data_IF_206084774734
#
_entry.id   IF_206084774734
#
_cell.length_a   1.000
_cell.length_b   1.000
_cell.length_c   1.000
_cell.angle_alpha   90.00
_cell.angle_beta   90.00
_cell.angle_gamma   90.00
#
_symmetry.space_group_name_H-M   'P 1'
#
loop_
_entity.id
_entity.type
_entity.pdbx_description
1 polymer ?
#
# COMPACT_ATOMS: atom_id res chain seq x y z
N UNK A 1 -67.93 61.06 54.56
CA UNK A 1 -68.87 59.93 53.89
C UNK A 1 -68.27 60.12 52.33
N UNK A 2 -67.52 59.63 51.79
CA UNK A 2 -67.18 58.37 51.23
C UNK A 2 -68.01 57.48 50.55
N UNK A 3 -68.08 57.74 49.05
CA UNK A 3 -67.70 56.67 48.23
C UNK A 3 -68.14 57.16 46.59
N UNK A 4 -67.67 57.59 46.03
CA UNK A 4 -67.46 56.30 45.25
C UNK A 4 -67.94 56.16 44.19
N UNK A 5 -68.14 56.41 42.69
CA UNK A 5 -67.66 55.14 40.99
C UNK A 5 -67.45 56.44 40.17
N UNK A 6 -66.19 56.06 39.57
CA UNK A 6 -65.76 55.43 38.55
C UNK A 6 -65.73 55.52 37.20
N UNK A 7 -65.79 56.64 36.70
CA UNK A 7 -64.40 56.03 35.33
C UNK A 7 -65.27 55.42 34.53
N UNK A 8 -64.90 56.25 33.06
CA UNK A 8 -64.28 55.17 31.31
C UNK A 8 -64.13 56.44 30.68
N UNK A 9 -63.46 56.85 29.90
CA UNK A 9 -62.68 56.75 28.82
C UNK A 9 -61.16 56.92 28.53
N UNK A 10 -60.63 56.78 27.20
CA UNK A 10 -60.77 56.44 26.50
C UNK A 10 -59.53 55.76 25.82
N UNK A 11 -59.83 54.89 24.55
CA UNK A 11 -58.39 54.99 23.44
C UNK A 11 -57.19 54.57 23.93
N UNK A 12 -56.54 53.36 23.46
CA UNK A 12 -55.57 53.10 22.59
C UNK A 12 -55.52 52.02 22.15
N UNK A 13 -55.60 52.76 20.47
CA UNK A 13 -55.39 51.39 19.65
C UNK A 13 -54.02 50.85 18.73
N UNK A 14 -53.51 49.44 19.18
CA UNK A 14 -52.19 49.17 18.52
C UNK A 14 -52.70 47.96 17.68
N UNK A 15 -52.44 48.50 16.58
CA UNK A 15 -52.27 47.55 15.43
C UNK A 15 -50.74 47.08 15.87
N UNK A 16 -50.61 45.84 15.81
CA UNK A 16 -49.06 45.18 15.47
C UNK A 16 -49.30 43.69 15.25
N UNK A 17 -49.21 43.46 14.15
CA UNK A 17 -48.87 42.15 13.28
C UNK A 17 -48.67 41.09 13.76
N UNK A 18 -49.14 40.08 14.02
CA UNK A 18 -49.39 38.57 13.26
C UNK A 18 -48.78 38.17 12.36
N UNK A 19 -47.44 37.88 12.77
CA UNK A 19 -46.26 37.43 11.82
C UNK A 19 -46.14 36.00 12.38
N UNK A 20 -46.71 35.23 12.06
CA UNK A 20 -45.94 33.89 11.94
C UNK A 20 -44.27 33.47 12.32
N UNK A 21 -44.29 32.98 13.68
CA UNK A 21 -42.98 32.06 13.64
C UNK A 21 -43.12 30.86 13.52
N UNK A 22 -43.25 30.69 12.16
CA UNK A 22 -42.76 29.16 11.84
C UNK A 22 -41.32 29.33 12.15
N UNK A 23 -40.64 28.90 13.54
CA UNK A 23 -39.62 28.87 12.77
C UNK A 23 -39.27 27.22 12.40
N UNK A 24 -38.89 27.41 10.73
CA UNK A 24 -38.66 26.49 9.96
C UNK A 24 -37.46 25.94 10.93
N UNK A 25 -37.91 24.59 11.63
CA UNK A 25 -36.86 23.87 11.80
C UNK A 25 -36.23 23.17 10.59
N UNK A 26 -35.14 23.72 9.78
CA UNK A 26 -34.56 23.14 9.28
C UNK A 26 -34.03 22.41 9.08
N UNK A 27 -34.37 20.73 8.53
CA UNK A 27 -34.82 19.54 9.02
C UNK A 27 -33.48 19.48 7.11
N UNK A 28 -32.60 20.19 7.27
CA UNK A 28 -31.41 19.69 6.84
C UNK A 28 -31.66 18.47 7.63
N UNK A 29 -31.42 17.03 7.35
CA UNK A 29 -31.34 15.91 7.73
C UNK A 29 -29.96 16.13 7.41
N UNK A 30 -29.17 14.95 8.14
CA UNK A 30 -27.76 14.42 7.90
C UNK A 30 -27.21 14.44 6.65
N UNK A 31 -26.28 14.95 6.17
CA UNK A 31 -26.17 15.21 4.60
C UNK A 31 -26.14 14.15 4.02
N UNK A 32 -26.88 13.29 3.35
CA UNK A 32 -26.90 12.20 2.57
C UNK A 32 -25.85 11.28 2.22
N UNK A 33 -24.90 12.32 1.92
CA UNK A 33 -23.53 12.06 0.85
C UNK A 33 -23.17 11.23 2.60
N UNK A 34 -23.17 9.55 2.15
CA UNK A 34 -22.28 9.03 3.48
C UNK A 34 -20.64 8.98 2.67
N UNK A 35 -19.86 8.87 3.60
CA UNK A 35 -18.92 9.07 2.94
C UNK A 35 -18.32 7.62 1.96
N UNK A 36 -17.81 7.51 1.09
CA UNK A 36 -17.64 6.60 0.13
C UNK A 36 -15.90 6.25 -0.10
N UNK A 37 -15.33 5.10 -0.43
CA UNK A 37 -14.48 4.90 -0.80
C UNK A 37 -14.36 5.19 -2.44
N UNK A 38 -13.58 6.18 -3.01
CA UNK A 38 -13.03 6.56 -4.34
C UNK A 38 -12.24 5.34 -5.21
N UNK A 39 -12.05 5.45 -6.32
CA UNK A 39 -11.75 4.33 -7.13
C UNK A 39 -10.38 5.12 -7.29
N UNK A 40 -9.97 6.45 -7.24
CA UNK A 40 -8.52 6.95 -7.18
C UNK A 40 -8.00 6.65 -5.70
N UNK A 41 -8.79 6.56 -4.60
CA UNK A 41 -8.29 6.55 -3.13
C UNK A 41 -7.58 4.97 -3.17
N UNK A 42 -8.56 4.02 -3.90
CA UNK A 42 -7.89 2.74 -3.70
C UNK A 42 -6.90 2.82 -5.14
N UNK A 43 -6.46 3.13 -5.54
CA UNK A 43 -6.06 3.16 -6.76
C UNK A 43 -4.34 4.20 -6.19
N UNK A 44 -4.42 4.66 -5.03
CA UNK A 44 -3.04 4.65 -4.39
C UNK A 44 -2.97 4.17 -3.45
N UNK A 45 -4.00 3.27 -2.87
CA UNK A 45 -3.37 1.95 -1.93
C UNK A 45 -2.93 0.99 -2.78
N UNK A 46 -2.85 0.86 -4.20
CA UNK A 46 -2.47 -0.23 -4.66
C UNK A 46 -0.99 0.19 -5.16
N UNK A 47 -1.29 1.61 -5.78
CA UNK A 47 0.01 2.19 -5.89
C UNK A 47 1.19 1.87 -4.41
N UNK A 48 1.39 2.69 -3.88
CA UNK A 48 2.03 2.31 -2.25
C UNK A 48 1.92 1.03 -2.39
N UNK A 49 1.05 0.09 -2.26
CA UNK A 49 1.16 -0.99 -2.11
C UNK A 49 2.34 -2.44 -3.07
N UNK A 50 2.70 -1.62 -4.07
CA UNK A 50 3.44 -2.12 -5.15
C UNK A 50 4.85 -0.98 -4.93
N UNK A 51 4.82 0.26 -4.58
CA UNK A 51 6.15 1.11 -4.99
C UNK A 51 7.48 0.41 -3.94
N UNK A 52 8.22 1.07 -4.68
CA UNK A 52 9.67 0.49 -3.82
C UNK A 52 9.72 1.65 -2.50
N UNK A 53 9.64 2.81 -2.50
CA UNK A 53 9.86 3.71 -1.65
C UNK A 53 9.11 2.95 -0.55
N UNK A 54 7.56 2.75 -0.64
CA UNK A 54 6.72 2.43 0.61
C UNK A 54 7.49 1.18 0.78
N UNK A 55 7.79 0.10 0.67
CA UNK A 55 8.67 -0.95 1.25
C UNK A 55 7.37 -2.23 0.18
N UNK A 56 6.90 -1.91 -0.80
CA UNK A 56 6.21 -2.79 -1.59
C UNK A 56 6.50 -3.46 -2.21
N UNK A 57 5.95 -4.07 -3.31
CA UNK A 57 6.52 -5.76 -3.77
C UNK A 57 7.41 -5.08 -4.74
N UNK A 58 7.85 -3.88 -5.87
CA UNK A 58 9.22 -3.71 -5.70
C UNK A 58 10.11 -3.31 -4.77
N UNK A 59 9.67 -3.04 -3.80
CA UNK A 59 11.34 -3.26 -2.56
C UNK A 59 11.28 -4.48 -2.39
N UNK A 60 10.66 -5.64 -2.27
CA UNK A 60 11.12 -6.49 -2.18
C UNK A 60 12.03 -7.15 -3.52
N UNK A 61 11.35 -6.92 -5.05
CA UNK A 61 12.76 -7.12 -6.08
C UNK A 61 14.03 -6.73 -5.93
N UNK A 62 13.59 -5.51 -5.66
CA UNK A 62 15.31 -4.17 -5.29
C UNK A 62 15.97 -5.14 -4.30
N UNK A 63 15.26 -5.68 -3.00
CA UNK A 63 15.99 -6.35 -2.37
C UNK A 63 16.56 -7.55 -2.79
N UNK A 64 16.32 -8.30 -3.34
CA UNK A 64 17.07 -9.58 -3.84
C UNK A 64 18.13 -9.31 -4.15
N UNK A 65 18.60 -7.53 -5.58
CA UNK A 65 19.31 -7.63 -6.46
C UNK A 65 20.76 -7.40 -5.06
N UNK A 66 20.25 -6.48 -4.33
CA UNK A 66 21.30 -6.04 -3.27
C UNK A 66 21.57 -6.86 -2.38
N UNK A 67 20.96 -7.70 -1.79
CA UNK A 67 21.06 -9.01 -1.29
C UNK A 67 21.89 -10.21 -1.21
N UNK A 68 22.26 -10.58 -2.71
CA UNK A 68 23.19 -11.70 -3.15
C UNK A 68 23.73 -11.05 -4.40
N UNK A 69 23.11 -10.37 -5.10
CA UNK A 69 24.04 -10.45 -6.43
C UNK A 69 24.47 -8.95 -7.06
N UNK A 70 24.57 -7.91 -6.15
CA UNK A 70 25.39 -7.00 -6.57
C UNK A 70 25.07 -5.70 -5.55
N UNK A 71 26.84 -5.08 -5.36
CA UNK A 71 27.36 -4.20 -4.44
C UNK A 71 26.67 -2.84 -5.04
N UNK A 72 25.25 -2.67 -5.73
CA UNK A 72 25.07 -2.27 -6.65
C UNK A 72 23.80 -1.24 -6.47
N UNK A 73 23.34 -0.95 -5.43
CA UNK A 73 22.58 0.57 -4.64
C UNK A 73 21.28 0.83 -6.01
N UNK A 74 20.02 0.36 -5.18
CA UNK A 74 19.01 1.30 -5.46
C UNK A 74 18.95 2.70 -5.12
N UNK A 75 17.52 3.54 -5.47
CA UNK A 75 17.64 5.08 -4.93
C UNK A 75 17.74 4.40 -3.23
N UNK A 76 16.36 4.14 -2.81
CA UNK A 76 16.25 3.46 -1.21
C UNK A 76 17.90 3.33 -0.64
N UNK A 77 18.45 2.21 -1.54
CA UNK A 77 19.89 2.11 -0.19
C UNK A 77 21.20 2.60 -0.76
N UNK A 78 20.71 3.80 -1.64
CA UNK A 78 22.08 4.71 -2.23
C UNK A 78 21.60 6.51 -1.46
N UNK A 79 20.04 6.53 -0.57
CA UNK A 79 19.62 7.41 0.08
C UNK A 79 19.48 7.33 1.57
N UNK A 80 19.46 5.76 1.76
CA UNK A 80 18.80 5.46 2.99
C UNK A 80 19.87 4.55 3.61
N UNK A 81 19.78 3.83 4.76
CA UNK A 81 20.15 3.14 5.57
C UNK A 81 19.93 1.30 5.14
N UNK A 82 20.59 0.49 5.01
CA UNK A 82 20.87 -0.67 4.34
C UNK A 82 21.84 -1.83 5.17
N UNK A 83 20.88 -2.96 5.77
CA UNK A 83 21.66 -4.21 6.83
C UNK A 83 21.38 -5.19 6.02
N UNK A 84 22.33 -6.05 6.37
CA UNK A 84 22.12 -7.41 5.78
C UNK A 84 22.90 -8.62 6.56
N UNK A 85 22.54 -9.51 7.31
CA UNK A 85 23.43 -10.54 8.11
C UNK A 85 22.94 -11.51 7.76
N UNK A 86 23.55 -12.65 7.41
CA UNK A 86 23.10 -14.23 7.00
C UNK A 86 24.06 -15.17 7.52
N UNK A 87 23.02 -16.08 7.66
CA UNK A 87 23.77 -17.26 7.79
C UNK A 87 23.68 -18.73 6.93
N UNK A 88 24.38 -19.55 6.41
CA UNK A 88 24.17 -20.87 6.30
C UNK A 88 23.93 -22.13 6.80
N UNK A 89 22.61 -22.59 6.57
CA UNK A 89 22.33 -23.96 6.95
C UNK A 89 22.72 -24.97 6.22
N UNK A 90 24.18 -26.03 6.20
CA UNK A 90 24.22 -27.76 5.32
C UNK A 90 23.11 -28.57 5.87
N UNK A 91 21.97 -28.58 6.54
CA UNK A 91 21.06 -29.44 6.53
C UNK A 91 19.51 -29.22 5.56
N UNK A 92 19.22 -27.43 5.49
CA UNK A 92 18.72 -27.41 5.10
C UNK A 92 18.85 -26.71 3.75
N UNK A 93 20.30 -26.58 3.25
CA UNK A 93 20.99 -25.97 2.10
C UNK A 93 20.00 -24.83 1.87
N UNK A 94 19.90 -23.60 2.76
CA UNK A 94 19.78 -21.99 2.77
C UNK A 94 20.25 -21.55 3.28
N UNK A 95 20.30 -20.05 2.47
CA UNK A 95 20.55 -18.85 3.32
C UNK A 95 19.55 -18.65 3.85
N UNK A 96 19.43 -17.94 5.20
CA UNK A 96 18.58 -17.90 6.07
C UNK A 96 19.35 -16.07 6.31
N UNK A 97 18.69 -15.14 5.98
CA UNK A 97 19.37 -13.43 6.08
C UNK A 97 17.87 -13.03 6.48
N UNK A 98 18.92 -11.79 7.75
CA UNK A 98 17.94 -10.63 8.14
C UNK A 98 18.54 -9.33 7.37
N UNK A 99 17.24 -9.36 6.27
CA UNK A 99 17.53 -7.59 5.94
C UNK A 99 16.81 -6.58 6.18
N UNK A 100 17.34 -5.73 6.93
CA UNK A 100 16.40 -4.49 6.67
C UNK A 100 16.52 -3.14 6.11
N UNK A 101 16.04 -2.17 5.79
CA UNK A 101 16.28 -0.90 4.94
C UNK A 101 15.60 0.19 5.55
N UNK A 102 15.71 1.72 5.39
CA UNK A 102 15.43 2.90 5.97
C UNK A 102 15.50 3.69 4.94
N UNK A 103 14.72 4.58 4.31
CA UNK A 103 14.65 5.81 3.69
C UNK A 103 13.94 7.18 4.28
N UNK A 104 14.64 8.03 4.68
CA UNK A 104 14.05 9.23 5.31
C UNK A 104 14.30 9.97 3.86
N UNK A 105 13.24 11.11 3.27
CA UNK A 105 14.23 12.39 2.48
C UNK A 105 12.84 13.37 3.28
N UNK A 106 12.55 14.33 2.51
CA UNK A 106 12.10 15.85 3.27
C UNK A 106 10.45 15.65 3.03
N UNK A 107 9.86 14.53 2.35
CA UNK A 107 8.16 14.18 2.04
C UNK A 107 8.03 13.47 2.92
N UNK A 108 9.11 12.07 3.01
CA UNK A 108 8.35 10.88 3.06
C UNK A 108 9.44 9.85 4.30
N UNK A 109 8.89 9.46 4.89
CA UNK A 109 9.90 7.98 5.71
C UNK A 109 9.38 6.57 5.24
N UNK A 110 10.45 5.75 5.13
CA UNK A 110 10.46 4.60 4.61
C UNK A 110 11.01 3.94 5.57
N UNK A 111 10.47 2.04 5.83
CA UNK A 111 11.46 1.07 6.67
C UNK A 111 10.67 0.28 6.11
N UNK A 112 11.62 -1.09 6.55
CA UNK A 112 11.60 -2.66 6.52
C UNK A 112 12.03 -3.38 7.25
N UNK A 113 12.12 -4.07 7.56
CA UNK A 113 12.85 -5.28 7.95
C UNK A 113 12.35 -7.10 7.78
N UNK A 114 13.05 -7.90 7.71
CA UNK A 114 12.25 -9.03 7.20
C UNK A 114 13.70 -9.98 7.06
N UNK A 115 13.21 -11.33 7.51
CA UNK A 115 13.86 -12.63 7.67
C UNK A 115 13.29 -13.23 6.44
N UNK A 116 14.56 -13.25 5.33
CA UNK A 116 14.31 -14.15 4.36
C UNK A 116 15.39 -15.25 4.25
N UNK A 117 14.59 -16.38 3.12
CA UNK A 117 15.18 -17.57 3.65
C UNK A 117 15.83 -18.01 1.22
N UNK A 118 16.94 -18.00 1.06
CA UNK A 118 17.50 -17.97 -0.19
C UNK A 118 18.45 -19.17 -0.37
N UNK A 119 17.76 -19.96 -1.96
CA UNK A 119 18.82 -21.20 -2.18
C UNK A 119 18.96 -20.61 -3.95
N UNK A 120 20.28 -20.85 -4.18
CA UNK A 120 21.03 -20.81 -5.37
C UNK A 120 20.65 -22.31 -6.04
N UNK A 121 19.77 -22.40 -7.00
CA UNK A 121 19.90 -23.32 -7.61
C UNK A 121 21.14 -23.53 -9.04
N UNK A 122 21.60 -24.90 -9.31
CA UNK A 122 22.46 -25.06 -10.65
C UNK A 122 20.83 -25.24 -11.55
N UNK A 123 21.86 -25.21 -13.20
CA UNK A 123 21.16 -25.47 -14.26
C UNK A 123 20.16 -27.14 -14.31
N UNK A 124 19.86 -27.62 -13.49
CA UNK A 124 19.61 -29.09 -13.25
C UNK A 124 18.92 -28.98 -11.85
N UNK A 125 18.46 -27.90 -11.50
CA UNK A 125 17.76 -27.71 -10.11
C UNK A 125 18.18 -28.30 -8.93
N UNK A 126 19.39 -28.44 -8.80
CA UNK A 126 20.70 -28.64 -7.75
C UNK A 126 21.17 -27.91 -6.53
N UNK A 127 20.61 -27.80 -5.40
CA UNK A 127 21.12 -26.48 -4.24
C UNK A 127 22.81 -26.55 -4.71
N UNK A 128 22.62 -24.82 -4.71
CA UNK A 128 24.49 -25.04 -4.33
C UNK A 128 24.89 -23.79 -2.93
N UNK A 129 25.53 -23.83 -2.68
CA UNK A 129 26.35 -22.72 -1.59
C UNK A 129 26.06 -21.92 -1.73
N UNK A 130 26.63 -21.63 -2.81
CA UNK A 130 26.84 -20.01 -3.54
C UNK A 130 26.70 -19.62 -4.99
N UNK A 131 26.31 -18.51 -5.47
CA UNK A 131 26.01 -18.07 -6.91
C UNK A 131 26.91 -18.80 -8.03
N UNK A 132 28.42 -19.01 -7.55
CA UNK A 132 29.00 -20.07 -8.32
C UNK A 132 29.96 -20.65 -7.46
N UNK A 133 30.21 -21.76 -7.72
CA UNK A 133 30.67 -23.42 -7.41
C UNK A 133 31.26 -23.59 -8.53
N UNK A 134 32.91 -24.11 -8.46
CA UNK A 134 33.61 -24.49 -9.25
C UNK A 134 33.33 -24.07 -11.09
N UNK A 135 33.34 -23.09 -11.06
CA UNK A 135 32.83 -21.98 -12.45
C UNK A 135 31.42 -22.46 -12.66
N UNK A 136 30.83 -23.65 -12.43
CA UNK A 136 29.16 -23.49 -12.15
C UNK A 136 28.12 -22.23 -11.30
N UNK A 137 28.19 -21.09 -12.60
CA UNK A 137 26.73 -20.25 -11.96
C UNK A 137 25.52 -20.72 -12.24
N UNK A 138 25.04 -19.90 -10.39
CA UNK A 138 23.67 -20.68 -10.58
C UNK A 138 22.68 -19.79 -11.71
N UNK A 139 21.13 -21.14 -12.42
CA UNK A 139 20.76 -20.69 -13.32
C UNK A 139 19.83 -19.87 -12.77
N UNK A 140 19.20 -20.55 -11.65
CA UNK A 140 18.27 -19.59 -10.66
C UNK A 140 18.23 -19.60 -9.14
N UNK A 141 17.61 -18.79 -8.73
CA UNK A 141 17.49 -18.05 -7.50
C UNK A 141 16.18 -18.42 -6.45
N UNK A 142 15.85 -19.53 -5.72
CA UNK A 142 14.92 -19.05 -4.97
C UNK A 142 14.89 -18.01 -3.81
N UNK A 143 13.76 -16.93 -3.56
CA UNK A 143 13.91 -16.05 -2.49
C UNK A 143 12.47 -16.63 -1.68
N UNK A 144 12.49 -16.35 -0.35
CA UNK A 144 11.16 -16.43 0.26
C UNK A 144 11.08 -15.50 1.77
N UNK A 145 10.19 -14.36 1.73
CA UNK A 145 10.01 -13.74 2.90
C UNK A 145 9.57 -14.87 3.83
N UNK A 146 9.94 -15.33 4.94
CA UNK A 146 9.87 -15.63 6.01
C UNK A 146 8.92 -15.25 7.18
N UNK A 147 9.43 -14.24 7.70
CA UNK A 147 9.23 -13.16 8.68
C UNK A 147 9.64 -11.28 7.95
N UNK A 148 8.01 -10.48 8.28
CA UNK A 148 9.02 -9.32 8.35
C UNK A 148 7.46 -7.93 8.51
N UNK A 149 8.25 -7.10 8.68
CA UNK A 149 7.04 -5.81 8.62
C UNK A 149 7.94 -4.70 7.59
N UNK A 150 6.84 -3.71 7.45
CA UNK A 150 7.75 -2.26 7.42
C UNK A 150 6.55 -0.96 7.26
N UNK A 151 6.96 -0.14 7.23
CA UNK A 151 6.31 1.34 7.45
C UNK A 151 6.76 2.23 6.41
N UNK A 152 5.88 2.97 6.21
CA UNK A 152 5.81 4.27 4.95
C UNK A 152 4.75 5.46 5.71
N UNK A 153 5.75 6.62 5.48
CA UNK A 153 4.87 7.62 6.03
C UNK A 153 5.01 8.92 5.05
N UNK A 154 3.89 9.19 4.16
CA UNK A 154 4.13 10.04 3.35
C UNK A 154 3.23 11.12 3.76
N UNK A 155 2.85 12.40 2.20
CA UNK A 155 2.47 13.78 2.96
C UNK A 155 0.77 13.26 2.78
N UNK A 156 0.36 12.34 2.34
CA UNK A 156 -0.81 11.64 2.42
C UNK A 156 -1.68 10.52 2.83
N UNK A 157 -0.82 9.34 2.86
CA UNK A 157 -0.80 8.45 3.13
C UNK A 157 0.05 7.75 4.18
N UNK A 158 -0.19 7.02 5.37
CA UNK A 158 1.17 6.67 5.88
C UNK A 158 0.65 5.07 6.26
N UNK A 159 1.28 4.30 6.35
CA UNK A 159 0.95 2.32 5.57
C UNK A 159 2.11 1.93 6.74
N UNK A 160 1.98 0.83 7.74
CA UNK A 160 2.56 -0.76 8.17
C UNK A 160 1.94 -1.89 7.12
N UNK A 161 3.07 -2.86 6.83
CA UNK A 161 2.29 -3.74 6.38
C UNK A 161 3.57 -4.63 7.11
N UNK A 162 2.78 -6.40 7.06
CA UNK A 162 3.13 -7.32 7.70
C UNK A 162 3.16 -8.23 6.80
N UNK A 163 3.79 -9.79 7.18
CA UNK A 163 3.40 -11.09 6.77
C UNK A 163 2.23 -11.45 6.81
N UNK A 164 0.57 -12.03 6.36
CA UNK A 164 -0.21 -12.60 6.56
C UNK A 164 0.72 -13.66 7.60
N UNK A 165 -0.34 -14.20 8.48
CA UNK A 165 -0.45 -14.94 9.41
C UNK A 165 0.24 -16.45 9.37
N UNK A 166 1.27 -17.08 10.11
CA UNK A 166 2.13 -18.73 10.04
C UNK A 166 0.98 -19.36 9.34
N UNK A 167 1.22 -19.88 8.19
CA UNK A 167 0.61 -20.79 7.11
C UNK A 167 -0.11 -20.00 6.29
N UNK A 168 -0.31 -19.11 6.20
CA UNK A 168 -0.75 -17.91 4.83
C UNK A 168 0.91 -18.15 3.67
N UNK A 169 0.19 -17.82 2.27
CA UNK A 169 1.04 -18.27 1.43
C UNK A 169 2.30 -16.68 1.82
N UNK A 170 3.33 -17.14 2.22
CA UNK A 170 4.62 -16.30 2.15
C UNK A 170 5.14 -15.94 1.00
N UNK A 171 5.92 -14.89 0.68
CA UNK A 171 6.02 -14.31 -0.49
C UNK A 171 7.35 -15.18 -0.86
N UNK A 172 7.07 -15.53 -2.18
CA UNK A 172 8.04 -16.62 -2.93
C UNK A 172 8.35 -15.90 -4.17
N UNK A 173 9.32 -15.53 -4.53
CA UNK A 173 9.92 -15.29 -5.62
C UNK A 173 11.14 -16.43 -6.57
N UNK A 174 11.27 -16.53 -7.78
CA UNK A 174 11.79 -16.97 -8.37
C UNK A 174 12.79 -16.35 -9.38
N UNK A 175 14.21 -16.09 -9.06
CA UNK A 175 14.75 -15.18 -9.98
C UNK A 175 15.98 -15.93 -10.95
N UNK A 176 15.33 -15.75 -12.58
CA UNK A 176 16.35 -16.66 -13.27
C UNK A 176 17.52 -15.51 -13.24
N UNK A 177 18.67 -15.99 -13.96
CA UNK A 177 20.03 -15.53 -14.34
C UNK A 177 20.76 -14.82 -13.19
N UNK A 178 20.37 -15.23 -12.38
CA UNK A 178 20.85 -13.97 -11.21
C UNK A 178 22.22 -13.72 -11.35
N UNK A 179 23.22 -14.10 -12.14
CA UNK A 179 24.63 -13.85 -12.17
C UNK A 179 24.55 -12.58 -13.68
N UNK A 180 23.55 -12.22 -14.41
CA UNK A 180 23.30 -11.47 -15.47
C UNK A 180 23.04 -9.80 -15.02
N UNK A 181 23.24 -8.82 -15.80
CA UNK A 181 22.93 -7.40 -15.31
C UNK A 181 21.27 -7.36 -15.78
N UNK A 182 20.56 -8.33 -15.89
CA UNK A 182 19.02 -9.00 -15.95
C UNK A 182 18.40 -9.49 -15.28
N UNK A 183 17.39 -9.63 -14.67
CA UNK A 183 16.91 -10.36 -14.08
C UNK A 183 15.34 -10.64 -14.03
N UNK A 184 14.99 -11.80 -14.52
CA UNK A 184 14.11 -12.50 -14.17
C UNK A 184 12.69 -12.68 -13.05
N UNK A 185 12.07 -12.09 -13.01
CA UNK A 185 11.59 -12.39 -11.24
C UNK A 185 9.95 -12.93 -11.71
N UNK A 186 9.84 -14.15 -11.13
CA UNK A 186 8.65 -14.87 -11.28
C UNK A 186 8.08 -15.69 -10.10
N UNK A 187 7.05 -15.23 -9.52
CA UNK A 187 6.20 -15.74 -8.30
C UNK A 187 5.04 -15.30 -7.90
N UNK A 188 4.80 -15.07 -6.38
CA UNK A 188 3.62 -15.24 -5.60
C UNK A 188 3.91 -14.55 -4.30
N UNK A 189 3.33 -13.25 -3.85
CA UNK A 189 3.33 -13.09 -2.38
C UNK A 189 1.86 -12.66 -1.80
N UNK A 190 1.85 -12.68 -0.31
CA UNK A 190 0.56 -12.24 0.03
C UNK A 190 1.24 -11.24 1.21
N UNK A 191 0.93 -9.57 1.88
CA UNK A 191 0.56 -9.36 3.09
C UNK A 191 -0.29 -8.46 3.59
N UNK A 192 -0.51 -8.30 4.34
CA UNK A 192 -1.16 -7.34 5.57
C UNK A 192 -0.85 -6.07 5.33
N UNK A 193 -2.08 -5.14 4.84
CA UNK A 193 -1.22 -3.21 5.01
C UNK A 193 -2.47 -2.52 5.54
N UNK A 194 -2.38 -2.09 7.10
CA UNK A 194 -2.50 -1.09 7.59
C UNK A 194 -2.24 0.17 7.44
N UNK A 195 -3.11 0.80 7.01
CA UNK A 195 -3.32 2.47 6.59
C UNK A 195 -4.06 3.39 6.75
N UNK A 196 -3.59 4.62 7.32
CA UNK A 196 -4.49 5.42 7.58
C UNK A 196 -3.89 6.87 6.86
N UNK A 197 -5.23 7.24 6.30
CA UNK A 197 -5.27 8.74 5.61
C UNK A 197 -5.75 9.96 6.47
N UNK A 198 -5.25 10.96 6.73
CA UNK A 198 -5.83 12.05 7.52
C UNK A 198 -6.28 12.84 6.38
N UNK A 199 -7.38 14.04 6.73
CA UNK A 199 -7.39 14.90 5.78
C UNK A 199 -8.42 16.12 6.04
N UNK A 200 -8.52 17.02 5.52
CA UNK A 200 -9.75 17.92 6.00
C UNK A 200 -11.27 17.77 6.43
N UNK A 201 -11.40 16.21 5.91
CA UNK A 201 -13.20 15.76 6.24
C UNK A 201 -13.44 14.32 7.16
N UNK A 202 -12.14 14.51 8.07
CA UNK A 202 -11.67 13.27 9.12
C UNK A 202 -11.19 12.19 8.75
N UNK A 203 -10.44 11.23 9.00
CA UNK A 203 -9.85 10.09 9.32
C UNK A 203 -10.14 9.28 8.29
N UNK A 204 -9.39 8.70 7.52
CA UNK A 204 -9.92 6.60 6.90
C UNK A 204 -8.55 6.14 7.69
N UNK A 205 -8.71 4.48 8.08
CA UNK A 205 -8.34 3.72 8.17
C UNK A 205 -8.58 2.78 7.57
N UNK A 206 -7.82 1.90 6.65
CA UNK A 206 -7.99 0.46 5.92
C UNK A 206 -6.75 -0.38 6.75
N UNK A 207 -7.61 -1.90 7.13
CA UNK A 207 -6.67 -3.02 6.93
C UNK A 207 -7.12 -3.68 5.66
N UNK A 208 -5.96 -4.08 4.84
CA UNK A 208 -5.98 -4.80 4.00
C UNK A 208 -5.03 -5.88 3.54
N UNK A 209 -5.73 -7.29 2.78
CA UNK A 209 -4.86 -8.22 2.38
C UNK A 209 -4.46 -8.02 0.98
N UNK A 210 -3.10 -7.86 0.49
CA UNK A 210 -2.97 -7.93 -1.07
C UNK A 210 -2.56 -9.33 -1.37
N UNK A 211 -2.80 -9.99 -2.36
CA UNK A 211 -1.94 -10.80 -3.26
C UNK A 211 -1.53 -9.86 -4.07
N UNK A 212 -0.32 -10.73 -4.72
CA UNK A 212 0.51 -10.53 -5.51
C UNK A 212 1.15 -12.28 -6.62
N UNK A 213 0.95 -11.82 -7.93
CA UNK A 213 1.41 -12.60 -8.38
C UNK A 213 2.06 -11.71 -10.00
N UNK A 214 3.99 -12.14 -9.64
CA UNK A 214 4.65 -11.75 -10.38
C UNK A 214 4.83 -12.75 -12.07
N UNK A 215 4.92 -12.09 -12.94
CA UNK A 215 5.18 -12.58 -14.25
C UNK A 215 5.99 -11.93 -15.39
N UNK A 216 7.05 -12.42 -15.38
CA UNK A 216 8.50 -12.22 -16.27
C UNK A 216 8.41 -11.09 -16.52
N UNK A 217 8.73 -10.61 -14.80
CA UNK A 217 9.37 -9.33 -14.24
C UNK A 217 10.70 -8.78 -14.70
N UNK A 218 11.13 -8.09 -15.39
CA UNK A 218 12.49 -7.67 -15.44
C UNK A 218 12.89 -6.27 -14.88
N UNK A 219 13.82 -7.05 -13.54
CA UNK A 219 14.25 -5.91 -13.62
C UNK A 219 16.24 -5.93 -13.83
N UNK A 220 16.50 -4.90 -14.10
CA UNK A 220 17.93 -4.03 -14.61
C UNK A 220 18.59 -4.03 -13.37
N UNK A 221 19.52 -4.25 -13.55
CA UNK A 221 20.59 -3.88 -12.38
C UNK A 221 20.80 -2.04 -12.33
N UNK A 222 20.53 -1.49 -11.22
CA UNK A 222 20.82 0.04 -11.38
C UNK A 222 19.65 0.72 -11.87
N UNK A 223 19.03 0.15 -12.66
CA UNK A 223 18.14 0.59 -13.44
C UNK A 223 16.46 0.37 -13.04
N UNK A 224 16.34 -0.39 -11.95
CA UNK A 224 15.16 -0.87 -11.79
C UNK A 224 13.98 -1.51 -12.47
N UNK A 225 13.05 -1.66 -12.51
CA UNK A 225 11.93 -2.83 -13.21
C UNK A 225 11.82 -2.12 -14.36
N UNK A 226 11.98 -2.75 -15.47
CA UNK A 226 12.26 -2.43 -16.75
C UNK A 226 10.69 -2.57 -17.77
N UNK A 227 10.12 -3.97 -17.33
CA UNK A 227 8.79 -4.43 -18.08
C UNK A 227 8.08 -5.67 -17.11
N UNK A 228 7.46 -6.48 -17.28
CA UNK A 228 6.97 -7.14 -17.12
C UNK A 228 5.11 -6.93 -16.27
N UNK A 229 4.37 -8.27 -15.81
CA UNK A 229 2.93 -8.23 -15.44
C UNK A 229 2.74 -8.43 -13.75
N UNK A 230 2.34 -7.48 -12.71
CA UNK A 230 2.09 -8.09 -11.49
C UNK A 230 0.19 -8.06 -11.47
N UNK A 231 -0.26 -9.13 -11.22
CA UNK A 231 -1.25 -8.99 -11.23
C UNK A 231 -1.90 -9.60 -9.69
N UNK A 232 -3.00 -9.38 -8.71
CA UNK A 232 -3.25 -9.44 -7.67
C UNK A 232 -4.60 -9.32 -7.19
N UNK A 233 -4.92 -9.61 -6.03
CA UNK A 233 -6.32 -8.72 -5.44
C UNK A 233 -5.99 -7.80 -4.30
N UNK A 234 -6.76 -6.91 -3.88
CA UNK A 234 -6.59 -6.05 -3.08
C UNK A 234 -7.84 -6.08 -2.27
N UNK A 235 -8.21 -7.05 -0.76
CA UNK A 235 -9.56 -6.83 0.06
C UNK A 235 -9.15 -5.94 1.19
N UNK A 236 -9.99 -5.35 1.29
CA UNK A 236 -9.73 -4.17 2.26
C UNK A 236 -11.12 -3.44 2.71
N UNK A 237 -10.95 -3.38 4.72
CA UNK A 237 -12.06 -3.44 4.95
C UNK A 237 -11.51 -1.47 5.53
N UNK A 238 -12.54 -0.54 5.13
CA UNK A 238 -12.50 0.86 5.45
C UNK A 238 -13.53 1.32 6.00
N UNK A 239 -12.36 1.67 7.47
CA UNK A 239 -13.09 2.79 8.32
C UNK A 239 -13.15 4.57 8.05
N UNK A 240 -14.33 4.77 8.14
CA UNK A 240 -14.15 6.19 7.58
C UNK A 240 -15.11 6.72 8.58
N UNK A 241 -14.12 7.90 9.16
CA UNK A 241 -14.40 8.96 10.78
C UNK A 241 -14.59 10.22 10.17
N UNK A 242 -16.05 10.67 10.45
CA UNK A 242 -16.19 12.21 9.91
C UNK A 242 -15.80 12.64 11.39
N UNK A 243 -15.49 14.29 11.52
CA UNK A 243 -14.95 14.98 12.33
C UNK A 243 -15.36 15.09 13.75
N UNK A 244 -16.87 14.54 13.46
CA UNK A 244 -17.76 14.38 15.15
C UNK A 244 -17.47 13.30 15.94
N UNK A 245 -16.52 12.56 15.10
CA UNK A 245 -16.38 10.77 15.44
C UNK A 245 -17.51 9.91 15.03
N UNK A 246 -18.49 9.77 14.18
CA UNK A 246 -19.65 9.34 13.75
C UNK A 246 -18.67 8.14 12.90
N UNK A 247 -18.28 6.59 12.72
CA UNK A 247 -17.59 5.90 11.89
C UNK A 247 -18.31 4.92 10.90
N UNK A 248 -18.08 4.88 9.77
CA UNK A 248 -18.96 4.26 8.91
C UNK A 248 -17.76 3.27 8.44
N UNK A 249 -18.22 2.05 8.21
CA UNK A 249 -17.38 0.64 7.65
C UNK A 249 -17.81 0.30 6.17
N UNK A 250 -16.91 0.08 5.19
CA UNK A 250 -16.67 -0.39 3.51
C UNK A 250 -16.08 -1.39 3.48
N UNK A 251 -16.50 -2.56 2.79
CA UNK A 251 -15.68 -3.47 2.53
C UNK A 251 -15.13 -2.43 0.93
N UNK A 252 -14.28 -3.18 0.23
CA UNK A 252 -13.15 -2.97 -0.87
C UNK A 252 -12.85 -4.17 -1.25
N UNK A 253 -13.06 -4.54 -2.39
CA UNK A 253 -12.22 -5.65 -3.02
C UNK A 253 -12.70 -5.54 -4.31
N UNK A 254 -10.88 -5.75 -4.81
CA UNK A 254 -10.42 -5.70 -6.75
C UNK A 254 -9.70 -6.37 -6.90
N UNK A 255 -9.61 -6.82 -8.68
CA UNK A 255 -8.02 -7.57 -9.18
C UNK A 255 -7.52 -6.53 -9.68
N UNK A 256 -6.50 -6.22 -9.46
CA UNK A 256 -5.73 -5.57 -10.22
C UNK A 256 -4.22 -5.99 -11.49
N UNK A 257 -3.75 -5.37 -12.82
CA UNK A 257 -3.15 -5.72 -13.11
C UNK A 257 -2.29 -4.78 -13.13
N UNK A 258 -1.13 -4.82 -12.85
CA UNK A 258 0.39 -3.93 -13.07
C UNK A 258 0.73 -4.04 -14.11
N UNK A 259 1.22 -2.97 -15.37
CA UNK A 259 1.96 -3.19 -15.92
C UNK A 259 3.33 -2.30 -16.35
N UNK A 260 4.24 -2.95 -16.24
CA UNK A 260 5.60 -2.01 -16.12
C UNK A 260 6.31 -1.56 -17.58
N UNK A 261 6.06 -0.47 -17.20
CA UNK A 261 7.09 0.09 -19.05
C UNK A 261 8.13 1.17 -18.22
N UNK A 262 9.14 1.12 -18.48
CA UNK A 262 10.01 1.67 -18.22
C UNK A 262 10.17 2.50 -17.44
N UNK A 263 10.10 1.83 -15.64
CA UNK A 263 9.68 2.38 -14.64
C UNK A 263 8.34 3.27 -14.29
N UNK A 264 7.87 3.36 -15.57
CA UNK A 264 6.41 3.67 -15.13
C UNK A 264 5.56 2.49 -14.89
N UNK A 265 4.70 2.29 -14.09
CA UNK A 265 3.58 1.09 -14.15
C UNK A 265 1.96 1.83 -14.16
N UNK A 266 1.45 1.30 -15.41
CA UNK A 266 0.05 1.21 -15.29
C UNK A 266 -0.52 -0.03 -14.70
N UNK A 267 -1.51 0.77 -13.94
CA UNK A 267 -2.43 -0.27 -13.29
C UNK A 267 -3.75 -0.42 -13.61
N UNK A 268 -4.60 -1.55 -14.22
CA UNK A 268 -5.97 -1.50 -13.96
C UNK A 268 -6.24 -2.31 -13.43
N UNK A 269 -7.73 -2.16 -12.81
CA UNK A 269 -8.09 -2.50 -11.80
C UNK A 269 -10.11 -2.99 -11.77
N UNK A 270 -10.30 -3.90 -11.49
CA UNK A 270 -11.71 -4.39 -11.54
C UNK A 270 -12.34 -5.00 -10.57
N UNK A 271 -13.52 -5.04 -10.24
CA UNK A 271 -14.34 -5.09 -8.66
C UNK A 271 -15.17 -4.16 -8.21
N UNK A 272 -15.84 -4.17 -7.26
CA UNK A 272 -16.48 -3.52 -6.14
C UNK A 272 -18.08 -3.18 -7.31
N UNK A 273 -18.05 -3.94 -7.89
CA UNK A 273 -19.55 -3.19 -8.63
C UNK A 273 -19.16 -2.76 -10.29
N UNK A 274 -19.91 -1.53 -10.36
CA UNK A 274 -19.49 -0.65 -11.86
C UNK A 274 -18.87 0.18 -11.36
N UNK A 275 -18.17 0.41 -10.30
CA UNK A 275 -17.52 1.29 -9.65
C UNK A 275 -16.03 1.51 -10.21
N UNK A 276 -15.51 0.70 -10.36
CA UNK A 276 -14.27 0.01 -10.16
C UNK A 276 -13.38 -0.47 -11.36
N UNK A 277 -14.67 -1.07 -12.68
CA UNK A 277 -14.31 -1.73 -13.67
C UNK A 277 -13.34 -0.64 -14.70
N UNK A 278 -12.20 -0.95 -15.30
CA UNK A 278 -11.47 -0.88 -16.28
C UNK A 278 -10.56 0.56 -15.90
N UNK A 279 -10.32 0.97 -14.48
CA UNK A 279 -9.94 2.45 -14.68
C UNK A 279 -8.75 2.01 -14.82
N UNK A 280 -7.92 2.76 -15.48
CA UNK A 280 -6.34 3.03 -15.49
C UNK A 280 -5.50 3.92 -14.72
N UNK A 281 -4.79 3.99 -14.17
CA UNK A 281 -4.02 4.67 -13.52
C UNK A 281 -2.41 4.49 -13.91
N UNK A 282 -1.64 5.88 -13.99
CA UNK A 282 0.10 5.99 -13.96
C UNK A 282 0.65 5.91 -12.83
N UNK A 283 1.73 5.60 -11.70
CA UNK A 283 2.44 6.13 -11.09
C UNK A 283 3.68 5.73 -11.44
N UNK A 284 4.68 6.50 -10.65
CA UNK A 284 6.15 6.20 -10.51
C UNK A 284 6.29 4.41 -9.65
N UNK A 285 6.96 3.44 -10.33
CA UNK A 285 7.19 2.28 -9.56
C UNK A 285 8.26 2.73 -8.02
N UNK A 286 8.79 3.69 -8.43
CA UNK A 286 10.04 3.80 -6.78
C UNK A 286 8.94 4.41 -6.02
N UNK A 287 8.56 5.72 -6.55
CA UNK A 287 7.97 6.43 -5.23
C UNK A 287 6.51 5.89 -5.10
N UNK A 288 5.56 5.16 -6.09
CA UNK A 288 3.94 5.29 -6.10
C UNK A 288 3.56 6.53 -6.02
N UNK A 289 4.28 7.58 -6.61
CA UNK A 289 2.80 8.69 -6.79
C UNK A 289 2.36 8.73 -8.25
N UNK A 290 1.69 9.18 -8.59
CA UNK A 290 0.74 9.30 -10.03
C UNK A 290 1.84 10.10 -10.59
N UNK A 291 1.57 9.50 -11.98
CA UNK A 291 2.68 10.54 -13.23
C UNK A 291 2.09 11.67 -14.04
#
# INVERSE_FOLDING_TARGET
>A
MISFRSVLHPALVASVVLFLILTGCDSAGPSTDAPTVTADETAEMIAVTLAEDAGGTTADFVSIDQSFMSNLSSQKALSGSFSRDCSYSDATQLWQCDVSASLTTDRSDASFSRTVEVQFLDSSDQPQRNYSVDGNDAASLSYTIVDGSGSFDGPRVSSQYGLPAPGESASSWTIDNPGTGRLTINGAGSRTVDASRSGRRGSRTRSAIVTTQATDVILERGNGIQSGTITGTYDAEVILANDEGDEVSRSVSVEYEATFSNGVVEVTFTGGGERFNGRTFEFSSVTGEPV
#
